data_IF_303926858956
#
_entry.id   IF_303926858956
#
_cell.length_a   1.000
_cell.length_b   1.000
_cell.length_c   1.000
_cell.angle_alpha   90.00
_cell.angle_beta   90.00
_cell.angle_gamma   90.00
#
_symmetry.space_group_name_H-M   'P 1'
#
loop_
_entity.id
_entity.type
_entity.pdbx_description
1 polymer ?
#
# COMPACT_ATOMS: atom_id res chain seq x y z
N UNK A 1 -3.11 -22.44 -15.27
CA UNK A 1 -2.78 -21.65 -14.93
C UNK A 1 -4.15 -20.80 -13.64
N UNK A 2 -3.57 -20.80 -12.72
CA UNK A 2 -4.93 -20.36 -11.46
C UNK A 2 -5.40 -18.92 -11.84
N UNK A 3 -6.02 -18.57 -11.48
CA UNK A 3 -7.33 -17.35 -12.35
C UNK A 3 -7.07 -16.65 -10.62
N UNK A 4 -6.06 -15.59 -10.74
CA UNK A 4 -6.36 -14.37 -9.61
C UNK A 4 -7.32 -13.35 -9.65
N UNK A 5 -8.54 -13.61 -9.88
CA UNK A 5 -9.54 -12.62 -10.56
C UNK A 5 -10.48 -12.27 -9.53
N UNK A 6 -10.52 -12.80 -8.29
CA UNK A 6 -11.88 -12.47 -7.08
C UNK A 6 -11.10 -12.70 -5.52
N UNK A 7 -10.12 -12.66 -5.21
CA UNK A 7 -9.85 -13.12 -3.98
C UNK A 7 -10.19 -11.79 -3.32
N UNK A 8 -10.79 -11.71 -1.99
CA UNK A 8 -11.25 -10.35 -1.27
C UNK A 8 -9.80 -9.93 -0.44
N UNK A 9 -9.80 -8.38 -0.45
CA UNK A 9 -8.45 -7.92 0.23
C UNK A 9 -8.75 -8.07 1.59
N UNK A 10 -7.81 -7.87 2.23
CA UNK A 10 -7.78 -7.88 3.62
C UNK A 10 -8.58 -7.24 4.24
N UNK A 11 -9.19 -6.01 3.94
CA UNK A 11 -9.94 -5.00 4.78
C UNK A 11 -11.34 -5.68 4.12
N UNK A 12 -11.89 -6.54 3.12
CA UNK A 12 -12.94 -7.05 2.91
C UNK A 12 -13.29 -8.42 4.05
N UNK A 13 -12.10 -9.01 4.68
CA UNK A 13 -12.67 -10.44 5.06
C UNK A 13 -12.97 -9.97 6.39
N UNK A 14 -13.71 -11.09 6.96
CA UNK A 14 -14.04 -11.59 8.73
C UNK A 14 -12.42 -11.38 9.45
N UNK A 15 -13.13 -10.43 10.52
CA UNK A 15 -12.04 -10.02 11.17
C UNK A 15 -12.22 -10.15 12.86
N UNK A 16 -11.07 -11.05 13.26
CA UNK A 16 -11.21 -11.01 15.05
C UNK A 16 -10.08 -10.22 15.60
N UNK A 17 -9.77 -9.35 16.79
CA UNK A 17 -8.61 -9.14 16.83
C UNK A 17 -8.12 -10.10 17.87
N UNK A 18 -6.64 -9.43 17.96
CA UNK A 18 -5.89 -10.87 18.16
C UNK A 18 -5.63 -11.33 19.49
N UNK A 19 -6.12 -10.69 20.51
CA UNK A 19 -6.26 -10.75 22.20
C UNK A 19 -7.75 -11.73 21.81
N UNK A 20 -8.62 -11.88 21.12
CA UNK A 20 -9.99 -12.34 21.13
C UNK A 20 -10.30 -13.37 19.80
N UNK A 21 -9.44 -14.70 20.29
CA UNK A 21 -9.27 -15.63 19.30
C UNK A 21 -10.23 -16.31 19.10
N UNK A 22 -10.80 -16.71 19.84
CA UNK A 22 -12.11 -17.89 20.85
C UNK A 22 -13.63 -17.35 19.58
N UNK A 23 -13.17 -16.34 19.27
CA UNK A 23 -14.02 -15.78 18.67
C UNK A 23 -14.32 -16.30 17.05
N UNK A 24 -12.99 -16.92 16.48
CA UNK A 24 -12.77 -17.62 15.36
C UNK A 24 -13.89 -18.59 14.70
N UNK A 25 -14.47 -18.84 13.40
CA UNK A 25 -14.78 -20.18 13.41
C UNK A 25 -13.72 -21.55 13.52
N UNK A 26 -14.53 -22.18 13.21
CA UNK A 26 -14.47 -24.29 13.40
C UNK A 26 -14.17 -24.68 12.08
N UNK A 27 -14.33 -23.84 11.15
CA UNK A 27 -14.12 -23.97 9.57
C UNK A 27 -12.48 -24.34 9.30
N UNK A 28 -12.85 -24.64 7.83
CA UNK A 28 -11.26 -24.70 7.30
C UNK A 28 -11.27 -23.14 6.40
N UNK A 29 -9.98 -22.84 6.37
CA UNK A 29 -9.85 -21.45 5.90
C UNK A 29 -8.39 -20.88 5.62
N UNK A 30 -8.38 -19.90 5.33
CA UNK A 30 -6.38 -19.02 4.70
C UNK A 30 -6.85 -17.78 5.58
N UNK A 31 -6.07 -17.44 6.82
CA UNK A 31 -5.90 -16.91 7.83
C UNK A 31 -4.97 -15.72 7.46
N UNK A 32 -4.91 -14.49 7.72
CA UNK A 32 -3.95 -12.87 7.34
C UNK A 32 -3.78 -12.68 8.35
N UNK A 33 -3.04 -12.22 9.45
CA UNK A 33 -1.66 -12.39 10.35
C UNK A 33 -1.68 -10.06 10.35
N UNK A 34 -2.24 -9.29 10.43
CA UNK A 34 -2.33 -8.15 10.40
C UNK A 34 -2.34 -6.73 11.39
N UNK A 35 -2.29 -5.47 11.22
CA UNK A 35 -2.22 -4.24 12.42
C UNK A 35 -3.61 -3.79 11.71
N UNK A 36 -3.50 -2.58 12.27
CA UNK A 36 -5.06 -1.80 12.26
C UNK A 36 -4.98 -1.37 10.73
N UNK A 37 -3.38 -1.16 10.53
CA UNK A 37 -3.50 -0.30 9.42
C UNK A 37 -3.51 -1.25 7.72
N UNK A 38 -3.80 -2.13 8.14
CA UNK A 38 -4.10 -3.40 7.08
C UNK A 38 -2.71 -3.83 6.61
N UNK A 39 -1.81 -3.92 7.24
CA UNK A 39 -0.40 -4.48 7.05
C UNK A 39 -0.48 -5.75 7.20
N UNK A 40 0.05 -6.71 6.37
CA UNK A 40 -0.01 -8.18 6.78
C UNK A 40 1.60 -8.81 7.06
N UNK A 41 1.87 -9.23 8.13
CA UNK A 41 2.80 -9.84 8.53
C UNK A 41 3.38 -11.38 8.42
N UNK A 42 2.12 -12.43 8.27
CA UNK A 42 2.32 -13.30 8.29
C UNK A 42 0.54 -14.04 7.70
N UNK A 43 0.66 -14.92 6.70
CA UNK A 43 -0.49 -15.70 6.54
C UNK A 43 -0.18 -17.42 6.39
N UNK A 44 -1.46 -17.49 6.83
CA UNK A 44 -0.77 -19.53 6.67
C UNK A 44 -2.40 -19.58 7.13
N UNK A 45 -2.56 -21.24 6.80
CA UNK A 45 -4.01 -22.13 6.25
C UNK A 45 -4.23 -22.60 7.58
N UNK A 46 -5.18 -23.50 7.78
CA UNK A 46 -6.00 -24.33 8.62
C UNK A 46 -7.39 -25.12 8.18
N UNK A 47 -7.15 -26.53 8.65
CA UNK A 47 -8.50 -27.03 8.25
C UNK A 47 -9.45 -26.61 9.42
N UNK A 48 -8.80 -26.02 10.30
CA UNK A 48 -9.64 -25.19 11.72
C UNK A 48 -8.70 -23.88 12.31
N UNK A 49 -9.96 -22.81 11.47
CA UNK A 49 -9.11 -21.70 11.79
C UNK A 49 -9.15 -21.14 13.63
N UNK A 50 -9.91 -21.88 14.48
CA UNK A 50 -10.14 -21.73 16.03
C UNK A 50 -8.55 -22.15 16.06
N UNK A 51 -9.22 -23.68 16.38
CA UNK A 51 -7.57 -24.54 16.97
C UNK A 51 -6.36 -24.20 16.61
N UNK A 52 -6.16 -23.93 15.46
CA UNK A 52 -4.91 -23.58 14.56
C UNK A 52 -4.28 -22.10 15.60
N UNK A 53 -4.52 -21.11 15.12
CA UNK A 53 -4.75 -20.15 16.02
C UNK A 53 -4.12 -20.12 17.65
N UNK A 54 -5.53 -20.67 18.15
CA UNK A 54 -5.13 -20.93 19.74
C UNK A 54 -3.55 -21.62 19.90
N UNK A 55 -3.33 -22.58 19.46
CA UNK A 55 -2.25 -23.50 19.86
C UNK A 55 -0.80 -22.95 18.71
N UNK A 56 -1.18 -21.61 17.94
CA UNK A 56 -0.09 -20.87 17.06
C UNK A 56 1.15 -20.89 17.68
N UNK A 57 2.30 -21.27 17.44
CA UNK A 57 3.88 -21.85 18.22
C UNK A 57 4.37 -20.04 17.45
N UNK A 58 3.62 -19.27 16.74
CA UNK A 58 3.94 -17.89 16.55
C UNK A 58 3.28 -16.72 16.95
N UNK A 59 2.49 -16.92 17.98
CA UNK A 59 1.60 -16.04 18.88
C UNK A 59 2.19 -15.02 19.13
N UNK A 60 3.20 -15.51 19.55
CA UNK A 60 4.74 -14.20 20.30
C UNK A 60 5.04 -13.73 19.22
N UNK A 61 5.81 -13.97 18.12
CA UNK A 61 6.34 -13.01 17.10
C UNK A 61 5.57 -12.25 16.65
N UNK A 62 3.92 -12.55 16.43
CA UNK A 62 2.87 -11.38 15.87
C UNK A 62 2.38 -10.54 16.76
N UNK A 63 2.88 -10.89 18.09
CA UNK A 63 2.71 -9.60 19.12
C UNK A 63 3.98 -8.66 19.12
N UNK A 64 5.39 -9.18 19.05
CA UNK A 64 6.33 -8.60 18.45
C UNK A 64 6.33 -8.21 17.29
N UNK A 65 5.40 -7.95 16.83
CA UNK A 65 5.38 -7.18 15.26
C UNK A 65 4.24 -6.30 15.14
N UNK A 66 3.29 -6.17 16.52
CA UNK A 66 2.62 -5.04 17.12
C UNK A 66 1.20 -5.44 15.99
N UNK A 67 1.01 -6.48 15.85
CA UNK A 67 -0.20 -7.29 14.98
C UNK A 67 -1.39 -6.76 15.81
N UNK A 68 -2.84 -6.82 14.96
CA UNK A 68 -3.74 -6.42 16.36
C UNK A 68 -5.03 -7.02 16.06
N UNK A 69 -5.01 -7.71 14.66
CA UNK A 69 -5.92 -9.01 14.06
C UNK A 69 -5.35 -9.69 13.37
N UNK A 70 -6.57 -10.84 13.49
CA UNK A 70 -6.72 -11.74 12.60
C UNK A 70 -7.56 -11.69 11.33
N UNK A 71 -7.59 -11.60 9.92
CA UNK A 71 -8.54 -11.66 8.67
C UNK A 71 -8.43 -12.75 8.68
N UNK A 72 -9.71 -13.02 7.76
CA UNK A 72 -9.57 -14.92 7.33
C UNK A 72 -10.80 -14.86 6.25
N UNK A 73 -10.67 -15.80 5.77
CA UNK A 73 -11.44 -16.13 4.53
C UNK A 73 -11.89 -18.10 4.73
N UNK A 74 -13.18 -18.19 4.97
CA UNK A 74 -13.76 -20.05 5.03
C UNK A 74 -13.62 -20.07 3.37
N UNK A 75 -12.70 -21.53 3.24
CA UNK A 75 -13.01 -21.72 2.18
C UNK A 75 -12.53 -23.54 2.24
N UNK A 76 -12.68 -23.95 0.88
CA UNK A 76 -12.54 -25.57 1.24
C UNK A 76 -11.31 -26.59 1.13
N UNK A 77 -10.94 -27.14 2.20
CA UNK A 77 -9.51 -27.61 2.68
C UNK A 77 -8.69 -27.93 0.95
N UNK A 78 -9.17 -28.38 -0.29
CA UNK A 78 -8.83 -28.85 -1.21
C UNK A 78 -8.30 -27.30 -2.01
N UNK A 79 -8.49 -26.02 -1.42
CA UNK A 79 -7.94 -24.72 -2.46
C UNK A 79 -7.66 -23.85 -1.25
N UNK A 80 -6.74 -24.75 -0.05
CA UNK A 80 -5.82 -23.68 0.63
C UNK A 80 -4.95 -23.57 0.48
N UNK A 81 -4.50 -24.62 0.27
CA UNK A 81 -2.56 -24.18 -0.94
C UNK A 81 -2.87 -23.22 -1.64
N UNK A 82 -3.43 -23.14 -2.24
CA UNK A 82 -3.41 -22.26 -3.50
C UNK A 82 -3.65 -21.04 -3.16
N UNK A 83 -4.96 -20.94 -2.72
CA UNK A 83 -5.21 -19.63 -1.91
C UNK A 83 -4.24 -19.21 -0.92
N UNK A 84 -3.57 -19.83 -0.23
CA UNK A 84 -2.29 -19.33 0.90
C UNK A 84 -1.41 -18.91 0.27
N UNK A 85 -0.78 -19.75 -1.05
CA UNK A 85 0.03 -19.37 -1.94
C UNK A 85 -0.12 -17.79 -3.19
N UNK A 86 -1.40 -17.63 -3.56
CA UNK A 86 -1.86 -16.44 -4.18
C UNK A 86 -1.59 -15.25 -2.97
N UNK A 87 -2.27 -15.58 -1.81
CA UNK A 87 -2.42 -14.44 -0.76
C UNK A 87 -1.19 -14.01 -0.31
N UNK A 88 0.15 -15.05 -0.35
CA UNK A 88 1.99 -14.92 0.05
C UNK A 88 2.04 -13.96 -1.18
N UNK A 89 1.82 -14.40 -2.27
CA UNK A 89 2.45 -14.01 -3.29
C UNK A 89 2.02 -12.37 -3.35
N UNK A 90 0.84 -12.18 -3.02
CA UNK A 90 0.24 -10.80 -2.91
C UNK A 90 0.77 -9.78 -2.13
N UNK A 91 0.53 -9.86 -0.62
CA UNK A 91 0.97 -9.26 0.31
C UNK A 91 2.91 -9.51 0.51
N UNK A 92 3.46 -10.39 -0.10
CA UNK A 92 4.38 -10.52 0.77
C UNK A 92 4.85 -10.61 2.24
N UNK A 93 4.48 -11.23 3.00
CA UNK A 93 4.11 -11.23 4.69
C UNK A 93 5.79 -11.38 4.78
N UNK A 94 5.90 -10.45 5.84
CA UNK A 94 7.65 -10.36 6.20
C UNK A 94 8.22 -12.43 6.85
N UNK A 95 7.15 -12.11 7.99
CA UNK A 95 7.50 -13.58 8.69
C UNK A 95 6.99 -14.88 7.69
N UNK A 96 6.40 -14.89 7.04
CA UNK A 96 6.77 -16.47 5.73
C UNK A 96 7.97 -16.38 5.01
N UNK A 97 8.61 -15.09 4.38
CA UNK A 97 9.91 -14.76 3.89
C UNK A 97 10.74 -15.17 5.02
N UNK A 98 10.77 -15.07 6.44
CA UNK A 98 12.11 -15.30 7.59
C UNK A 98 12.35 -14.36 7.46
N UNK A 99 11.86 -13.28 7.44
CA UNK A 99 12.96 -11.89 8.30
C UNK A 99 12.72 -12.05 9.43
N UNK A 100 13.80 -11.06 9.99
CA UNK A 100 13.78 -11.25 11.13
C UNK A 100 13.02 -10.33 11.92
N UNK A 101 12.12 -10.13 13.32
CA UNK A 101 11.42 -9.64 13.80
C UNK A 101 12.37 -7.61 14.34
N UNK A 102 13.51 -7.85 14.29
CA UNK A 102 14.77 -6.45 14.77
C UNK A 102 14.22 -6.26 13.19
N UNK A 103 14.56 -6.36 12.09
CA UNK A 103 14.44 -5.95 10.84
C UNK A 103 12.93 -5.45 10.33
N UNK A 104 11.67 -6.42 11.01
CA UNK A 104 10.34 -5.80 10.94
C UNK A 104 9.87 -4.48 11.72
N UNK A 105 10.32 -4.54 12.90
CA UNK A 105 10.09 -3.51 13.82
C UNK A 105 10.84 -2.11 12.98
N UNK A 106 11.79 -2.07 12.78
CA UNK A 106 12.79 -0.92 12.31
C UNK A 106 11.73 -0.59 10.76
N UNK A 107 10.71 -1.66 10.00
CA UNK A 107 9.73 -0.77 8.92
C UNK A 107 8.95 -0.84 9.60
N UNK A 108 8.19 -0.73 10.99
CA UNK A 108 6.83 -0.41 11.22
C UNK A 108 7.04 0.71 11.85
N UNK A 109 6.58 2.10 11.97
CA UNK A 109 6.52 3.13 12.62
C UNK A 109 6.16 2.90 13.90
N UNK A 110 7.01 2.49 14.89
CA UNK A 110 6.47 2.07 16.29
C UNK A 110 6.64 2.89 16.88
N UNK A 111 5.50 2.98 18.32
CA UNK A 111 4.86 4.22 18.69
C UNK A 111 6.12 4.68 19.79
N UNK A 112 7.06 3.88 19.96
CA UNK A 112 8.36 3.92 21.15
C UNK A 112 9.32 4.89 20.46
N UNK A 113 9.40 5.32 19.68
CA UNK A 113 10.38 6.34 18.87
C UNK A 113 10.43 7.47 19.68
N UNK A 114 11.74 7.88 19.92
CA UNK A 114 11.86 9.53 20.68
C UNK A 114 11.31 10.46 19.17
N UNK A 115 11.03 11.72 19.12
CA UNK A 115 10.81 12.44 18.68
C UNK A 115 11.87 12.75 17.48
N UNK A 116 13.09 12.47 17.83
CA UNK A 116 14.32 13.06 17.05
C UNK A 116 14.42 11.08 16.26
N UNK A 117 14.41 10.32 16.82
CA UNK A 117 14.16 9.23 16.01
C UNK A 117 13.15 8.53 15.08
N UNK A 118 12.01 9.45 15.03
CA UNK A 118 10.79 9.68 14.62
C UNK A 118 11.22 10.80 13.23
N UNK A 119 11.98 11.96 13.27
CA UNK A 119 12.46 12.63 12.67
C UNK A 119 13.41 12.41 11.59
N UNK A 120 13.96 11.55 12.11
CA UNK A 120 15.58 10.63 11.44
C UNK A 120 14.64 9.58 10.25
N UNK A 121 13.90 8.84 11.05
CA UNK A 121 13.38 7.68 10.28
C UNK A 121 12.35 8.53 9.05
N UNK A 122 11.59 9.60 9.74
CA UNK A 122 10.92 10.17 8.16
C UNK A 122 11.66 10.56 7.30
N UNK A 123 12.79 11.41 7.89
CA UNK A 123 13.92 11.97 6.14
C UNK A 123 14.43 10.51 5.66
N UNK A 124 15.09 9.98 6.18
CA UNK A 124 15.43 8.81 5.74
C UNK A 124 14.49 7.75 4.88
N UNK A 125 13.07 8.17 5.23
CA UNK A 125 11.73 7.50 4.28
C UNK A 125 11.68 8.54 2.77
N UNK A 126 11.93 9.76 3.40
CA UNK A 126 11.60 10.71 2.20
C UNK A 126 12.89 10.63 1.03
N UNK A 127 14.01 9.97 1.63
CA UNK A 127 15.38 9.85 1.03
C UNK A 127 15.17 8.79 0.17
N UNK A 128 14.69 7.19 0.42
CA UNK A 128 14.07 5.96 -0.29
C UNK A 128 13.08 6.46 -1.57
N UNK A 129 11.63 7.39 -0.86
CA UNK A 129 10.84 7.78 -1.88
C UNK A 129 11.05 8.29 -3.58
N UNK A 130 12.06 9.34 -3.21
CA UNK A 130 13.16 10.32 -3.89
C UNK A 130 14.20 9.19 -5.02
N UNK A 131 14.68 8.16 -4.34
CA UNK A 131 15.35 7.07 -4.78
C UNK A 131 14.83 6.48 -5.86
N UNK A 132 13.27 5.87 -5.13
CA UNK A 132 12.43 4.79 -6.06
C UNK A 132 11.54 5.84 -7.15
N UNK A 133 11.54 7.00 -6.88
CA UNK A 133 10.41 8.00 -7.85
C UNK A 133 11.77 8.09 -9.10
N UNK A 134 13.24 8.13 -8.67
CA UNK A 134 14.03 7.99 -9.71
C UNK A 134 13.55 7.21 -10.60
N UNK A 135 14.22 5.89 -10.20
CA UNK A 135 13.93 4.62 -10.19
C UNK A 135 12.45 3.88 -11.38
N UNK A 136 11.65 4.83 -10.89
CA UNK A 136 10.35 5.02 -11.53
C UNK A 136 10.43 5.13 -12.76
N UNK A 137 10.55 6.58 -12.83
CA UNK A 137 10.82 7.62 -13.89
C UNK A 137 11.73 6.66 -15.38
N UNK A 138 12.90 6.39 -14.68
CA UNK A 138 13.77 5.60 -15.66
C UNK A 138 13.46 4.52 -16.11
N UNK A 139 12.33 3.94 -15.62
CA UNK A 139 11.36 2.60 -16.34
C UNK A 139 10.40 2.96 -17.25
N UNK A 140 9.84 4.26 -16.79
CA UNK A 140 8.52 4.63 -17.53
C UNK A 140 8.80 4.72 -19.31
N UNK A 141 9.45 5.04 -19.80
CA UNK A 141 10.08 4.72 -21.48
C UNK A 141 9.93 3.35 -21.68
N UNK A 142 10.14 2.36 -20.81
CA UNK A 142 10.30 1.36 -21.09
C UNK A 142 9.30 0.65 -21.37
N UNK A 143 8.03 0.95 -20.56
CA UNK A 143 6.72 0.55 -20.07
C UNK A 143 5.83 1.16 -21.31
N UNK A 144 6.18 2.20 -21.34
CA UNK A 144 5.44 2.89 -22.33
C UNK A 144 5.72 2.45 -23.49
N UNK A 145 6.55 1.70 -24.12
CA UNK A 145 7.46 1.67 -25.35
C UNK A 145 6.42 -0.11 -25.21
N UNK A 146 6.82 -1.05 -24.31
CA UNK A 146 6.06 -2.06 -23.94
C UNK A 146 4.65 -2.39 -23.91
N UNK A 147 3.93 -1.55 -23.64
CA UNK A 147 2.73 -1.44 -23.81
C UNK A 147 1.94 -0.86 -24.94
N UNK A 148 2.35 0.39 -25.66
CA UNK A 148 1.99 0.64 -27.09
C UNK A 148 2.68 -0.63 -28.20
N UNK A 149 3.65 -1.13 -28.27
CA UNK A 149 3.99 -2.78 -28.81
C UNK A 149 3.14 -3.62 -29.12
N UNK A 150 3.00 -3.71 -27.67
CA UNK A 150 1.82 -4.78 -26.83
C UNK A 150 0.83 -4.38 -27.51
N UNK A 151 0.40 -3.30 -27.47
CA UNK A 151 -1.15 -2.89 -28.15
C UNK A 151 -1.39 -2.80 -29.67
N UNK A 152 -0.21 -2.75 -30.35
CA UNK A 152 -0.25 -2.56 -32.21
C UNK A 152 0.19 -4.32 -32.44
N UNK A 153 0.57 -4.79 -31.62
CA UNK A 153 0.67 -6.42 -32.29
C UNK A 153 -0.59 -7.32 -32.00
N UNK A 154 -1.03 -6.36 -30.61
CA UNK A 154 -1.96 -7.81 -30.06
C UNK A 154 -4.02 -7.26 -29.74
N UNK A 155 -3.71 -5.94 -30.69
CA UNK A 155 -4.97 -5.23 -30.70
C UNK A 155 -5.58 -5.20 -29.36
N UNK A 156 -5.09 -4.99 -28.17
CA UNK A 156 -5.59 -5.04 -26.80
C UNK A 156 -4.93 -4.24 -25.64
N UNK A 157 -4.92 -3.95 -24.73
CA UNK A 157 -4.15 -3.35 -23.62
C UNK A 157 -3.08 -4.50 -23.20
N UNK A 158 -2.35 -3.93 -22.71
CA UNK A 158 -1.46 -4.19 -22.02
C UNK A 158 -2.18 -4.82 -20.43
N UNK A 159 -2.45 -5.90 -19.98
CA UNK A 159 -2.68 -6.26 -18.20
C UNK A 159 -1.96 -6.95 -17.92
N UNK A 160 -1.72 -6.41 -16.85
CA UNK A 160 -0.55 -7.67 -15.51
C UNK A 160 -1.03 -7.67 -14.35
N UNK A 161 -0.81 -8.53 -13.80
CA UNK A 161 -2.07 -9.26 -12.67
C UNK A 161 -2.64 -8.01 -12.09
N UNK A 162 -4.05 -8.08 -12.97
CA UNK A 162 -5.09 -7.42 -12.99
C UNK A 162 -5.55 -6.28 -13.01
N UNK A 163 -4.17 -5.13 -13.65
CA UNK A 163 -3.88 -4.08 -13.64
C UNK A 163 -3.76 -3.78 -15.55
N UNK A 164 -4.74 -2.77 -15.64
CA UNK A 164 -4.31 -2.62 -17.01
C UNK A 164 -3.67 -0.98 -17.39
N UNK A 165 -2.52 -1.70 -18.25
CA UNK A 165 -1.31 -0.34 -18.28
C UNK A 165 -1.30 0.15 -19.79
N UNK A 166 -1.49 1.42 -19.95
CA UNK A 166 -2.40 2.02 -20.86
C UNK A 166 -1.08 3.40 -21.07
N UNK A 167 -0.62 2.94 -22.63
CA UNK A 167 0.62 4.42 -23.40
C UNK A 167 -0.73 5.10 -24.05
N UNK A 168 -0.52 6.33 -23.01
CA UNK A 168 -1.09 7.50 -23.81
C UNK A 168 -0.36 8.71 -24.06
N UNK A 169 -1.14 9.57 -25.09
CA UNK A 169 -0.50 10.51 -25.52
C UNK A 169 -1.22 11.56 -24.61
N UNK A 170 -0.15 12.40 -24.09
CA UNK A 170 -0.89 14.09 -23.33
C UNK A 170 -0.66 14.74 -24.49
N UNK A 171 -1.71 15.34 -25.08
CA UNK A 171 -1.09 16.83 -25.94
C UNK A 171 -0.62 18.21 -24.78
N UNK A 172 0.37 18.88 -25.20
CA UNK A 172 0.71 19.82 -24.32
C UNK A 172 0.48 21.17 -24.92
N UNK A 173 -0.66 21.64 -25.21
CA UNK A 173 -0.88 23.37 -25.85
C UNK A 173 -0.52 24.24 -25.18
N UNK A 174 0.51 25.50 -26.05
CA UNK A 174 0.32 26.41 -25.75
C UNK A 174 -0.31 27.46 -26.02
N UNK A 175 -0.83 28.38 -25.19
CA UNK A 175 -1.72 29.51 -25.64
C UNK A 175 -1.13 30.62 -25.93
N UNK A 176 -2.29 31.33 -26.51
CA UNK A 176 -2.18 32.90 -26.61
C UNK A 176 -1.49 33.70 -25.60
N UNK A 177 -0.78 34.65 -25.46
CA UNK A 177 -0.62 36.04 -24.19
C UNK A 177 -1.86 36.67 -23.78
N UNK A 178 -2.67 36.93 -24.93
CA UNK A 178 -4.00 37.30 -24.25
C UNK A 178 -4.70 36.16 -22.49
N UNK A 179 -4.71 34.97 -23.63
CA UNK A 179 -5.23 33.76 -22.31
C UNK A 179 -4.20 33.70 -20.99
N UNK A 180 -3.32 34.01 -21.38
CA UNK A 180 -1.82 33.52 -20.23
C UNK A 180 -1.97 35.39 -19.20
N UNK A 181 -2.26 36.28 -19.76
CA UNK A 181 -2.85 37.75 -19.10
C UNK A 181 -4.13 37.53 -18.16
N UNK A 182 -4.99 36.28 -18.85
CA UNK A 182 -5.98 36.15 -17.94
C UNK A 182 -6.38 35.37 -16.99
N UNK A 183 -5.30 34.52 -17.41
CA UNK A 183 -4.98 33.72 -16.19
C UNK A 183 -4.52 34.33 -15.13
N UNK A 184 -2.82 35.13 -15.35
CA UNK A 184 -2.60 35.97 -14.27
C UNK A 184 -3.43 36.88 -13.64
N UNK A 185 -4.59 37.68 -14.38
CA UNK A 185 -5.14 38.41 -13.59
C UNK A 185 -6.23 37.74 -12.72
N UNK A 186 -6.82 35.96 -12.70
CA UNK A 186 -7.97 35.13 -12.83
C UNK A 186 -6.85 35.16 -10.94
N UNK A 187 -5.20 34.96 -11.34
CA UNK A 187 -4.62 34.29 -9.85
C UNK A 187 -4.71 35.72 -8.99
N UNK A 188 -4.58 36.69 -9.72
CA UNK A 188 -4.72 38.10 -8.89
C UNK A 188 -5.76 38.40 -7.66
N UNK A 189 -6.36 38.17 -8.78
CA UNK A 189 -7.91 38.09 -7.88
C UNK A 189 -8.00 37.43 -6.81
N UNK A 190 -7.90 35.71 -7.06
CA UNK A 190 -7.85 35.11 -6.24
C UNK A 190 -7.16 35.26 -4.94
N UNK A 191 -6.13 35.82 -5.24
CA UNK A 191 -5.26 36.21 -3.82
C UNK A 191 -5.70 37.12 -3.17
N UNK A 192 -6.76 38.39 -4.22
CA UNK A 192 -7.48 39.37 -3.08
C UNK A 192 -8.50 38.95 -2.68
N UNK A 193 -9.29 37.99 -2.84
CA UNK A 193 -10.80 37.35 -2.35
C UNK A 193 -10.19 37.04 -0.90
N UNK A 194 -8.41 36.22 -1.57
CA UNK A 194 -7.84 35.64 -0.13
C UNK A 194 -7.64 36.33 1.32
N UNK A 195 -7.01 37.28 0.76
CA UNK A 195 -6.44 38.70 1.49
C UNK A 195 -7.87 39.71 1.88
N UNK A 196 -9.02 39.85 1.21
CA UNK A 196 -10.44 40.68 1.39
C UNK A 196 -10.74 39.63 2.37
N UNK A 197 -11.09 38.49 2.76
CA UNK A 197 -11.74 37.66 3.65
C UNK A 197 -13.11 37.29 2.61
N UNK A 198 -13.27 37.61 1.36
CA UNK A 198 -14.24 37.08 0.50
C UNK A 198 -13.98 35.50 0.05
N UNK A 199 -12.98 35.00 -0.01
CA UNK A 199 -12.99 33.78 0.32
C UNK A 199 -13.16 33.12 1.26
N UNK A 200 -13.57 31.86 1.56
CA UNK A 200 -14.01 30.95 2.40
C UNK A 200 -13.24 29.72 2.35
N UNK A 201 -12.51 29.43 3.53
CA UNK A 201 -11.68 28.44 3.59
C UNK A 201 -12.16 27.05 3.60
N UNK A 202 -11.77 25.93 2.20
CA UNK A 202 -13.12 25.07 2.38
C UNK A 202 -12.54 23.74 3.42
N UNK A 203 -11.08 23.82 3.24
CA UNK A 203 -10.32 22.85 4.47
C UNK A 203 -9.09 23.06 4.04
N UNK A 204 -8.61 22.48 5.57
CA UNK A 204 -7.29 22.97 6.02
C UNK A 204 -6.34 21.34 6.66
N UNK A 205 -5.48 21.47 5.57
CA UNK A 205 -4.61 20.24 5.81
C UNK A 205 -3.04 20.48 5.98
N UNK A 206 -2.50 19.71 7.55
CA UNK A 206 -1.05 20.13 7.92
C UNK A 206 -0.03 19.07 7.13
N UNK A 207 0.59 19.64 6.90
CA UNK A 207 2.06 18.17 6.37
C UNK A 207 3.38 18.87 6.35
N UNK A 208 4.20 17.86 7.21
CA UNK A 208 5.66 18.03 7.50
C UNK A 208 5.89 18.47 5.92
N UNK A 209 6.92 20.13 5.99
CA UNK A 209 8.01 20.41 5.00
C UNK A 209 8.98 20.03 5.33
N UNK A 210 9.91 19.40 4.62
CA UNK A 210 11.31 19.31 4.75
C UNK A 210 12.08 20.38 3.67
N UNK A 211 12.90 21.40 4.15
CA UNK A 211 13.81 22.33 3.75
C UNK A 211 15.19 22.20 3.76
N UNK A 212 16.17 21.91 3.08
CA UNK A 212 17.75 21.42 3.30
C UNK A 212 18.30 20.37 2.75
N UNK A 213 19.75 20.21 2.16
CA UNK A 213 19.94 18.66 2.23
C UNK A 213 20.43 17.91 2.75
N UNK A 214 20.33 16.23 2.81
CA UNK A 214 20.42 15.77 3.87
C UNK A 214 21.89 15.72 3.98
N UNK A 215 22.65 15.64 4.54
CA UNK A 215 24.45 15.22 4.44
C UNK A 215 23.82 14.03 5.50
N UNK A 216 24.51 12.67 5.36
CA UNK A 216 24.46 12.13 5.91
C UNK A 216 26.22 12.11 6.18
#
# INVERSE_FOLDING_TARGET
MTQLSNLPLVQELGTVRLNNLETLPEDSGVYLVADDTNKVYYIGQSSNLNMALLTHNRLFDFQAVNASKISYLVCDETELIEIELDYINYYNPPLNAGISLEQIKISSVSGDLTPEQQIERYLEICTIIKELEQEKESLKQNIVTFASDYKRERGQNLTYKGVTIFATERKIWQYSEQVKELEEKLKQLKKQEEKNGLAQVAKISVYPTVKGNLIF
#
